data_IF_608871221279
#
_entry.id   IF_608871221279
#
_cell.length_a   1.000
_cell.length_b   1.000
_cell.length_c   1.000
_cell.angle_alpha   90.00
_cell.angle_beta   90.00
_cell.angle_gamma   90.00
#
_symmetry.space_group_name_H-M   'P 1'
#
loop_
_entity.id
_entity.type
_entity.pdbx_description
1 polymer ?
#
# COMPACT_ATOMS: atom_id res chain seq x y z
N UNK A 1 -6.54 23.28 4.15
CA UNK A 1 -7.85 23.07 4.86
C UNK A 1 -9.01 22.88 3.69
N UNK A 2 -8.77 21.56 2.95
CA UNK A 2 -9.40 20.68 2.56
C UNK A 2 -9.32 19.23 2.66
N UNK A 3 -10.41 18.73 3.56
CA UNK A 3 -10.19 17.29 3.83
C UNK A 3 -10.57 16.27 2.40
N UNK A 4 -9.83 15.22 2.70
CA UNK A 4 -10.17 14.45 1.27
C UNK A 4 -10.05 13.26 1.47
N UNK A 5 -10.51 12.39 2.58
CA UNK A 5 -10.27 10.50 3.32
C UNK A 5 -11.33 10.10 2.08
N UNK A 6 -10.23 9.61 0.82
CA UNK A 6 -10.52 8.74 0.07
C UNK A 6 -11.00 7.43 1.14
N UNK A 7 -12.00 7.15 1.43
CA UNK A 7 -12.55 5.93 2.55
C UNK A 7 -13.01 5.14 1.51
N UNK A 8 -11.62 3.86 1.43
CA UNK A 8 -12.55 2.75 0.86
C UNK A 8 -12.18 1.91 2.10
N UNK A 9 -13.68 1.14 2.53
CA UNK A 9 -13.43 0.63 4.19
C UNK A 9 -13.20 -0.13 5.04
N UNK A 10 -12.88 0.13 6.09
CA UNK A 10 -12.16 -0.60 7.31
C UNK A 10 -11.00 -1.14 7.10
N UNK A 11 -9.73 -1.14 5.62
CA UNK A 11 -8.50 -1.28 5.88
C UNK A 11 -7.75 -1.04 5.37
N UNK A 12 -7.99 -0.02 4.27
CA UNK A 12 -6.89 0.00 2.80
C UNK A 12 -6.90 1.66 3.02
N UNK A 13 -5.93 2.39 3.56
CA UNK A 13 -5.56 3.32 3.65
C UNK A 13 -4.72 3.63 2.03
N UNK A 14 -5.03 3.82 1.26
CA UNK A 14 -4.79 4.30 0.00
C UNK A 14 -4.26 5.96 0.23
N UNK A 15 -3.27 6.03 0.32
CA UNK A 15 -2.57 7.30 0.48
C UNK A 15 -1.59 8.09 -1.34
N UNK A 16 -2.54 8.46 -1.86
CA UNK A 16 -2.44 9.22 -2.89
C UNK A 16 -1.75 10.67 -3.05
N UNK A 17 -0.70 10.90 -3.54
CA UNK A 17 -1.00 12.54 -4.04
C UNK A 17 -1.60 13.03 -5.12
N UNK A 18 -2.71 13.70 -4.42
CA UNK A 18 -4.22 13.67 -5.53
C UNK A 18 -4.13 15.06 -6.29
N UNK A 19 -2.89 15.12 -7.06
CA UNK A 19 -3.34 15.63 -8.32
C UNK A 19 -4.47 15.14 -9.26
N UNK A 20 -5.88 15.73 -9.49
CA UNK A 20 -6.65 15.27 -10.36
C UNK A 20 -6.41 15.04 -11.24
N UNK A 21 -5.27 16.20 -12.36
CA UNK A 21 -5.02 16.05 -13.43
C UNK A 21 -4.16 15.47 -13.99
N UNK A 22 -3.21 14.48 -13.47
CA UNK A 22 -2.07 13.50 -13.91
C UNK A 22 -2.50 12.00 -12.70
N UNK A 23 -2.28 11.09 -13.92
CA UNK A 23 -1.70 10.17 -12.24
C UNK A 23 -1.14 10.43 -11.22
N UNK A 24 -0.99 10.26 -9.62
CA UNK A 24 -0.61 10.29 -8.88
C UNK A 24 0.99 9.90 -9.12
N UNK A 25 1.87 10.26 -8.70
CA UNK A 25 3.51 9.89 -8.96
C UNK A 25 3.96 8.46 -7.85
N UNK A 26 3.19 8.86 -7.26
CA UNK A 26 3.32 7.43 -5.20
C UNK A 26 2.04 7.00 -5.00
N UNK A 27 1.50 6.15 -5.13
CA UNK A 27 0.86 5.23 -4.45
C UNK A 27 1.36 4.44 -3.30
N UNK A 28 0.75 4.49 -1.82
CA UNK A 28 0.37 4.08 -1.06
C UNK A 28 -0.52 2.74 -0.91
N UNK A 29 -0.37 1.44 -0.95
CA UNK A 29 -1.35 0.69 -0.68
C UNK A 29 -0.78 -0.10 0.40
N UNK A 30 -2.04 0.04 1.88
CA UNK A 30 -2.06 -1.26 3.10
C UNK A 30 -2.99 -2.38 2.53
N UNK A 31 -2.40 -3.80 3.17
CA UNK A 31 -3.46 -4.84 2.76
C UNK A 31 -4.26 -4.60 1.24
N UNK A 32 -3.83 -4.53 0.85
CA UNK A 32 -4.35 -4.43 -1.03
C UNK A 32 -5.10 -5.72 -1.47
N UNK A 33 -4.83 -6.45 -0.94
CA UNK A 33 -5.49 -8.05 -1.36
C UNK A 33 -6.04 -8.38 -0.93
N UNK A 34 -6.58 -7.87 0.49
CA UNK A 34 -7.51 -7.99 1.93
C UNK A 34 -8.96 -8.30 1.06
N UNK A 35 -9.74 -9.61 1.24
CA UNK A 35 -11.09 -9.61 0.63
C UNK A 35 -11.09 -9.80 -0.52
N UNK A 36 -9.98 -10.42 -1.37
CA UNK A 36 -10.32 -9.92 -3.13
C UNK A 36 -9.93 -11.87 -3.13
N UNK A 37 -11.08 -12.06 -4.41
CA UNK A 37 -10.70 -13.47 -4.84
C UNK A 37 -9.41 -13.91 -5.94
N UNK A 38 -9.67 -14.65 -6.06
CA UNK A 38 -8.06 -15.17 -6.75
C UNK A 38 -8.06 -14.47 -8.15
N UNK A 39 -9.57 -14.39 -8.82
CA UNK A 39 -9.09 -13.46 -10.20
C UNK A 39 -8.65 -12.23 -10.28
N UNK A 40 -9.80 -11.08 -8.88
CA UNK A 40 -9.30 -9.87 -8.60
C UNK A 40 -7.81 -9.52 -8.04
N UNK A 41 -7.31 -10.06 -7.56
CA UNK A 41 -6.14 -10.38 -6.86
C UNK A 41 -4.43 -10.09 -8.31
N UNK A 42 -4.78 -11.36 -9.37
CA UNK A 42 -4.18 -11.68 -10.64
C UNK A 42 -4.66 -10.13 -11.26
N UNK A 43 -6.03 -9.39 -11.53
CA UNK A 43 -6.40 -8.20 -12.60
C UNK A 43 -5.79 -7.07 -11.41
N UNK A 44 -5.30 -7.04 -10.22
CA UNK A 44 -4.98 -5.91 -9.16
C UNK A 44 -3.11 -5.64 -9.67
N UNK A 45 -2.99 -7.12 -9.86
CA UNK A 45 -1.50 -7.01 -9.52
C UNK A 45 -1.05 -6.76 -11.50
N UNK A 46 -1.47 -7.18 -12.16
CA UNK A 46 -2.00 -6.75 -13.68
C UNK A 46 -2.00 -5.42 -13.70
N UNK A 47 -2.25 -4.90 -13.38
CA UNK A 47 -2.61 -2.97 -13.12
C UNK A 47 -1.73 -2.42 -12.29
N UNK A 48 -0.82 -2.76 -11.36
CA UNK A 48 -0.28 -2.76 -10.32
C UNK A 48 1.30 -2.95 -10.97
N UNK A 49 1.53 -3.79 -11.97
CA UNK A 49 2.79 -3.88 -12.85
C UNK A 49 3.14 -2.96 -13.70
N UNK A 50 1.93 -2.50 -14.19
CA UNK A 50 1.64 -1.49 -15.45
C UNK A 50 1.98 -0.38 -15.12
N UNK A 51 2.10 0.33 -13.78
CA UNK A 51 2.12 1.83 -13.14
C UNK A 51 3.22 2.42 -13.07
N UNK A 52 3.17 3.30 -14.33
CA UNK A 52 4.64 4.00 -14.18
C UNK A 52 5.06 5.07 -13.04
N UNK A 53 4.48 5.10 -12.29
CA UNK A 53 4.75 5.83 -10.81
C UNK A 53 5.87 4.77 -9.79
N UNK A 54 6.01 5.48 -8.75
CA UNK A 54 6.32 5.02 -7.39
C UNK A 54 5.55 4.06 -6.69
N UNK A 55 5.73 3.06 -6.44
CA UNK A 55 4.67 2.14 -5.48
C UNK A 55 4.86 1.45 -4.31
N UNK A 56 4.02 1.98 -3.32
CA UNK A 56 4.82 1.40 -1.79
C UNK A 56 3.85 0.50 -1.60
N UNK A 57 3.76 -0.78 -1.09
CA UNK A 57 2.75 -2.18 -0.46
C UNK A 57 3.49 -2.35 1.19
N UNK A 58 2.19 -2.92 1.52
CA UNK A 58 2.66 -2.86 2.75
C UNK A 58 1.32 -4.41 2.44
N UNK A 59 2.07 -5.86 2.63
CA UNK A 59 1.09 -6.91 2.36
C UNK A 59 1.42 -7.67 3.51
N UNK A 60 0.59 -8.48 4.11
CA UNK A 60 1.40 -10.01 4.50
C UNK A 60 1.54 -11.29 3.15
N UNK A 61 0.75 -11.38 2.23
CA UNK A 61 0.90 -11.85 1.15
C UNK A 61 2.35 -11.79 0.15
N UNK A 62 3.10 -12.78 0.33
CA UNK A 62 4.42 -12.61 -0.73
C UNK A 62 4.62 -12.96 -1.80
N UNK A 63 3.46 -13.94 -2.09
CA UNK A 63 2.74 -14.50 -3.81
C UNK A 63 2.51 -13.55 -4.52
N UNK A 64 1.56 -12.21 -4.21
CA UNK A 64 1.19 -11.39 -4.50
C UNK A 64 2.31 -9.98 -5.25
N UNK A 65 2.87 -10.18 -3.77
CA UNK A 65 4.44 -9.03 -4.39
C UNK A 65 5.25 -9.66 -5.53
N UNK A 66 5.56 -10.65 -5.26
CA UNK A 66 6.53 -11.64 -6.00
C UNK A 66 6.37 -11.45 -7.54
N UNK A 67 4.94 -10.54 -8.10
CA UNK A 67 4.47 -10.60 -9.33
C UNK A 67 5.18 -9.52 -9.95
N UNK A 68 5.75 -8.54 -9.22
CA UNK A 68 5.61 -7.12 -9.80
C UNK A 68 6.61 -6.03 -8.67
N UNK A 69 7.16 -6.31 -7.72
CA UNK A 69 7.64 -5.96 -6.71
C UNK A 69 9.08 -5.94 -6.87
N UNK A 70 9.47 -4.67 -7.29
CA UNK A 70 11.36 -4.20 -7.53
C UNK A 70 11.86 -4.52 -6.56
N UNK A 71 11.45 -4.31 -5.21
CA UNK A 71 12.39 -4.38 -3.92
C UNK A 71 11.29 -4.55 -2.47
N UNK A 72 11.93 -5.57 -1.68
CA UNK A 72 11.19 -5.78 -0.64
C UNK A 72 12.03 -5.87 0.81
N UNK A 73 10.90 -5.41 1.95
CA UNK A 73 11.60 -5.10 2.97
C UNK A 73 10.96 -5.36 4.30
N UNK A 74 11.35 -6.30 4.91
CA UNK A 74 10.63 -6.80 6.49
C UNK A 74 11.15 -5.86 7.52
N UNK A 75 10.16 -5.15 7.82
CA UNK A 75 9.94 -3.94 8.72
C UNK A 75 10.14 -4.80 10.34
N UNK A 76 11.08 -4.55 10.87
CA UNK A 76 11.71 -5.18 12.52
C UNK A 76 11.33 -4.07 13.53
N UNK A 77 10.05 -4.04 13.94
CA UNK A 77 10.10 -2.88 15.16
C UNK A 77 10.78 -2.96 16.17
N UNK A 78 11.57 -1.98 17.13
CA UNK A 78 12.64 -2.51 18.05
C UNK A 78 11.86 -1.41 19.09
N UNK A 79 11.06 -1.67 20.28
CA UNK A 79 11.19 -0.58 21.28
C UNK A 79 12.06 -0.61 21.96
N UNK A 80 12.66 0.50 22.18
CA UNK A 80 12.67 1.83 23.36
C UNK A 80 12.27 1.91 24.37
N UNK A 81 12.20 0.92 25.33
CA UNK A 81 11.23 1.19 26.54
C UNK A 81 11.32 2.60 27.06
N UNK A 82 10.40 3.34 27.33
CA UNK A 82 10.61 4.53 27.41
C UNK A 82 10.60 4.53 29.06
N UNK A 83 11.31 4.81 29.63
CA UNK A 83 11.91 4.87 31.19
C UNK A 83 11.16 6.05 31.68
N UNK A 84 9.99 5.64 32.15
CA UNK A 84 9.39 6.61 32.77
C UNK A 84 10.05 7.55 34.02
N UNK A 85 10.59 8.38 33.97
CA UNK A 85 11.02 8.94 35.28
C UNK A 85 9.67 9.35 36.35
N UNK A 86 9.85 8.53 37.28
CA UNK A 86 9.15 8.79 38.71
C UNK A 86 9.52 10.30 39.08
#
# INVERSE_FOLDING_TARGET
MLCGSAALDSTTHMVADFDVSAPPSLILLDEPTNHLDIRSREHLAAVLADYEGSLVIISHDRFFLDGFVNRFGRLRWESKGIRRKL
#
